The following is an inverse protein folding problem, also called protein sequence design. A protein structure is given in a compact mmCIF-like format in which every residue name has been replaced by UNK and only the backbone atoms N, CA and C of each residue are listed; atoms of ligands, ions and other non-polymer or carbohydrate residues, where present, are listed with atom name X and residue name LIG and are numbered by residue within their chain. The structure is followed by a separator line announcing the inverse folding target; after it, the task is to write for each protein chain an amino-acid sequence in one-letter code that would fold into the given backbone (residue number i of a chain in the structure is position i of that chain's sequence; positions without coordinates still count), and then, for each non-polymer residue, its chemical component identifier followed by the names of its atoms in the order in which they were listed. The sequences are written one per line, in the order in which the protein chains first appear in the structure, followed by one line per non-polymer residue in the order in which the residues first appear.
data_IF_948601179220
#
_entry.id   IF_948601179220
#
_cell.length_a   1.000
_cell.length_b   1.000
_cell.length_c   1.000
_cell.angle_alpha   90.00
_cell.angle_beta   90.00
_cell.angle_gamma   90.00
#
_symmetry.space_group_name_H-M   'P 1'
#
loop_
_entity.id
_entity.type
_entity.pdbx_description
1 polymer ?
#
# COMPACT_ATOMS: atom_id res chain seq x y z
N UNK A 1 -25.81 14.10 0.41
CA UNK A 1 -25.58 12.81 0.49
C UNK A 1 -23.58 12.67 0.55
N UNK A 2 -23.44 13.17 1.37
CA UNK A 2 -21.62 12.78 1.82
C UNK A 2 -21.28 11.96 3.33
N UNK A 3 -22.76 12.25 4.06
CA UNK A 3 -22.52 12.27 5.24
C UNK A 3 -22.83 10.39 5.33
N UNK A 4 -23.41 9.91 4.87
CA UNK A 4 -22.85 8.43 5.10
C UNK A 4 -22.07 7.25 4.68
N UNK A 5 -21.02 8.07 4.16
CA UNK A 5 -19.91 7.21 3.61
C UNK A 5 -18.69 7.62 5.15
N UNK A 6 -18.68 8.34 5.87
CA UNK A 6 -17.88 8.93 7.24
C UNK A 6 -18.11 7.68 8.54
N UNK A 7 -19.44 7.10 8.44
CA UNK A 7 -19.93 6.21 9.39
C UNK A 7 -19.46 4.91 9.29
N UNK A 8 -19.16 4.37 8.35
CA UNK A 8 -18.94 3.26 8.03
C UNK A 8 -17.16 3.10 8.16
N UNK A 9 -16.35 3.63 8.27
CA UNK A 9 -14.70 3.48 8.26
C UNK A 9 -14.20 3.45 9.63
N UNK A 10 -15.11 3.41 10.61
CA UNK A 10 -14.32 3.92 11.99
C UNK A 10 -15.19 2.62 12.85
N UNK A 11 -15.42 1.25 12.75
CA UNK A 11 -15.30 0.43 13.55
C UNK A 11 -14.11 -0.41 13.23
N UNK A 12 -12.86 -0.38 13.45
CA UNK A 12 -11.86 -0.99 14.04
C UNK A 12 -12.18 -1.89 15.36
N UNK A 13 -12.85 -2.91 14.94
CA UNK A 13 -12.99 -4.03 16.14
C UNK A 13 -12.23 -3.99 17.46
N UNK A 14 -12.39 -3.31 18.48
CA UNK A 14 -11.24 -3.37 19.68
C UNK A 14 -10.84 -4.48 20.25
N UNK A 15 -10.54 -5.65 19.24
CA UNK A 15 -10.40 -7.02 19.80
C UNK A 15 -9.35 -7.32 18.64
N UNK A 16 -8.18 -6.81 18.33
CA UNK A 16 -7.01 -7.57 17.69
C UNK A 16 -6.30 -8.06 18.76
N UNK A 17 -6.52 -8.95 19.81
CA UNK A 17 -6.10 -9.25 20.83
C UNK A 17 -4.47 -9.58 20.31
N UNK A 18 -3.54 -9.35 21.36
CA UNK A 18 -1.92 -9.92 21.26
C UNK A 18 -1.68 -11.62 21.23
N UNK A 19 -1.32 -11.60 19.39
CA UNK A 19 -0.73 -13.25 19.70
C UNK A 19 0.71 -12.64 20.11
N UNK A 20 0.90 -14.22 20.66
CA UNK A 20 2.28 -14.34 21.50
C UNK A 20 3.18 -14.55 19.95
N UNK A 21 4.26 -14.21 19.94
CA UNK A 21 5.24 -14.36 19.05
C UNK A 21 6.19 -15.15 19.04
N UNK A 22 6.16 -16.42 18.57
CA UNK A 22 7.14 -17.60 18.51
C UNK A 22 8.71 -17.29 17.42
N UNK A 23 9.34 -17.43 17.83
CA UNK A 23 10.53 -17.03 17.31
C UNK A 23 10.62 -18.26 16.20
N UNK A 24 10.90 -18.17 14.98
CA UNK A 24 10.71 -18.92 13.52
C UNK A 24 12.48 -19.86 13.81
N UNK A 25 12.49 -20.81 13.28
CA UNK A 25 13.29 -21.73 13.01
C UNK A 25 14.12 -21.32 11.81
N UNK A 26 15.61 -21.45 11.86
CA UNK A 26 16.41 -20.46 10.91
C UNK A 26 16.33 -21.40 9.69
N UNK A 27 15.64 -20.77 8.57
CA UNK A 27 16.07 -20.82 7.05
C UNK A 27 17.71 -21.69 6.53
N UNK A 28 17.80 -23.26 6.26
CA UNK A 28 19.15 -22.98 5.43
C UNK A 28 19.28 -22.20 4.47
N UNK A 29 20.64 -21.88 3.85
CA UNK A 29 21.11 -20.67 3.02
C UNK A 29 21.41 -21.64 1.79
N UNK A 30 20.78 -21.25 0.76
CA UNK A 30 21.16 -22.03 -0.41
C UNK A 30 21.79 -21.06 -1.43
N UNK A 31 22.69 -20.95 -1.84
CA UNK A 31 23.83 -20.85 -2.82
C UNK A 31 23.58 -18.82 -3.21
N UNK A 32 25.25 -18.63 -2.96
CA UNK A 32 25.89 -17.56 -3.16
C UNK A 32 25.50 -16.50 -4.59
N UNK A 33 25.16 -15.30 -4.51
CA UNK A 33 24.83 -14.36 -5.59
C UNK A 33 25.78 -13.66 -6.39
N UNK A 34 25.72 -13.35 -7.38
CA UNK A 34 26.70 -12.60 -8.06
C UNK A 34 26.83 -11.31 -7.39
N UNK A 35 28.46 -10.59 -7.89
CA UNK A 35 28.68 -9.21 -6.47
C UNK A 35 27.59 -8.15 -7.94
N UNK A 36 26.13 -7.82 -7.24
CA UNK A 36 26.12 -6.50 -7.90
C UNK A 36 23.91 -6.69 -7.95
N UNK A 37 23.86 -7.80 -8.02
CA UNK A 37 21.95 -8.14 -8.40
C UNK A 37 22.01 -8.65 -6.57
N UNK A 38 21.24 -8.12 -5.88
CA UNK A 38 20.23 -9.18 -4.99
C UNK A 38 19.53 -10.10 -5.57
N UNK A 39 19.87 -11.48 -4.85
CA UNK A 39 19.10 -12.30 -4.66
C UNK A 39 17.63 -11.78 -4.96
N UNK A 40 16.88 -12.53 -5.89
CA UNK A 40 15.19 -12.37 -5.81
C UNK A 40 14.73 -12.83 -4.39
N UNK A 41 15.10 -13.81 -3.42
CA UNK A 41 14.74 -14.04 -1.98
C UNK A 41 14.24 -12.32 -1.18
N UNK A 42 15.27 -11.21 -1.72
CA UNK A 42 15.00 -10.33 -0.40
C UNK A 42 14.09 -9.45 -0.32
N UNK A 43 12.96 -9.61 -2.33
CA UNK A 43 11.90 -9.41 -1.75
C UNK A 43 10.29 -9.48 -1.02
N UNK A 44 10.73 -11.09 -0.97
CA UNK A 44 9.74 -11.87 0.02
C UNK A 44 10.02 -11.35 1.08
N UNK A 45 8.63 -11.17 1.83
CA UNK A 45 8.26 -10.49 3.11
C UNK A 45 9.29 -11.14 4.07
N UNK A 46 9.75 -10.47 4.72
CA UNK A 46 10.59 -11.11 6.32
C UNK A 46 9.43 -10.76 6.97
N UNK A 47 8.54 -10.96 8.17
CA UNK A 47 7.46 -10.38 9.40
C UNK A 47 8.54 -9.45 10.10
N UNK A 48 8.03 -8.44 9.69
CA UNK A 48 9.05 -7.56 11.02
C UNK A 48 8.17 -7.76 12.26
N UNK A 49 8.91 -7.49 13.62
CA UNK A 49 7.87 -7.40 14.90
C UNK A 49 6.71 -6.41 15.30
N UNK A 50 5.81 -6.65 15.27
CA UNK A 50 4.88 -5.97 15.80
C UNK A 50 4.97 -5.32 16.80
N UNK A 51 4.61 -4.12 16.80
CA UNK A 51 4.67 -2.81 17.98
C UNK A 51 3.13 -2.36 18.27
N UNK A 52 2.79 -2.13 19.16
CA UNK A 52 1.24 -1.91 19.39
C UNK A 52 1.53 -0.11 20.20
N UNK A 53 1.30 0.87 19.51
CA UNK A 53 1.63 2.25 20.50
C UNK A 53 0.91 2.28 21.40
N UNK A 54 1.62 2.60 22.68
CA UNK A 54 1.32 2.93 24.08
C UNK A 54 0.79 4.48 24.27
N UNK A 55 -0.59 4.87 23.74
CA UNK A 55 -0.69 6.10 23.99
C UNK A 55 -2.07 6.89 24.94
N UNK A 56 -2.82 4.80 25.41
CA UNK A 56 -3.52 5.50 26.24
C UNK A 56 -3.33 6.41 27.67
N UNK A 57 -2.46 6.35 28.17
CA UNK A 57 -2.33 7.69 29.32
C UNK A 57 -2.25 9.03 29.01
N UNK A 58 -1.33 8.96 28.18
CA UNK A 58 -1.49 10.43 27.29
C UNK A 58 -2.50 10.59 26.72
N UNK A 59 -3.54 10.13 26.46
CA UNK A 59 -4.79 10.08 25.43
C UNK A 59 -5.35 10.18 26.79
N UNK A 60 -6.26 9.90 27.81
CA UNK A 60 -6.90 9.94 29.44
C UNK A 60 -6.36 10.75 29.67
N UNK A 61 -5.11 11.89 30.19
CA UNK A 61 -4.75 13.31 30.64
C UNK A 61 -5.04 13.92 29.69
N UNK A 62 -6.05 14.14 28.42
CA UNK A 62 -6.23 14.95 27.61
C UNK A 62 -7.68 15.52 28.45
N UNK A 63 -8.06 16.54 28.03
CA UNK A 63 -9.16 17.43 28.65
C UNK A 63 -10.46 17.16 27.54
N UNK A 64 -11.60 17.44 27.83
CA UNK A 64 -12.47 16.82 26.88
C UNK A 64 -12.78 17.80 25.66
N UNK A 65 -11.84 19.11 25.44
CA UNK A 65 -11.66 19.67 24.48
C UNK A 65 -10.79 19.37 23.57
N UNK A 66 -9.27 19.21 24.16
CA UNK A 66 -8.61 18.25 23.50
C UNK A 66 -8.96 16.92 22.78
N UNK A 67 -9.67 16.21 23.86
CA UNK A 67 -9.78 14.99 23.00
C UNK A 67 -10.87 15.52 21.62
N UNK A 68 -11.66 16.19 22.06
CA UNK A 68 -12.02 16.45 20.60
C UNK A 68 -11.38 16.75 19.24
N UNK A 69 -10.25 17.92 19.86
CA UNK A 69 -9.36 18.75 18.66
C UNK A 69 -8.53 17.48 18.04
N UNK A 70 -7.87 16.21 18.87
CA UNK A 70 -7.38 15.04 18.43
C UNK A 70 -7.90 14.41 17.97
N UNK A 71 -9.45 14.08 17.96
CA UNK A 71 -10.19 12.90 17.87
C UNK A 71 -10.21 13.30 16.15
N UNK A 72 -10.44 15.32 15.56
CA UNK A 72 -10.54 15.62 14.48
C UNK A 72 -9.17 15.57 13.82
N UNK A 73 -8.64 15.70 14.03
CA UNK A 73 -6.67 15.83 13.43
C UNK A 73 -6.19 14.34 12.88
N UNK A 74 -6.83 13.67 14.14
CA UNK A 74 -6.72 11.94 13.52
C UNK A 74 -7.40 11.47 12.88
N UNK A 75 -8.62 11.58 12.34
CA UNK A 75 -9.60 11.32 11.22
C UNK A 75 -9.60 11.74 10.10
N UNK A 76 -8.97 13.55 9.89
CA UNK A 76 -8.70 14.11 9.14
C UNK A 76 -6.57 13.77 8.56
N UNK A 77 -5.93 13.00 9.52
CA UNK A 77 -4.43 12.47 8.99
C UNK A 77 -4.88 10.94 8.32
N UNK A 78 -5.76 9.98 8.93
CA UNK A 78 -5.99 9.04 8.13
C UNK A 78 -6.61 9.12 6.92
N UNK A 79 -7.66 9.85 6.54
CA UNK A 79 -8.33 10.38 5.13
C UNK A 79 -6.84 11.17 4.44
N UNK A 80 -6.53 11.95 4.94
CA UNK A 80 -5.04 12.63 4.15
C UNK A 80 -4.04 11.42 3.44
N UNK A 81 -3.94 10.35 4.37
CA UNK A 81 -3.01 9.18 4.19
C UNK A 81 -3.33 8.51 3.33
N UNK A 82 -4.77 8.34 2.60
CA UNK A 82 -5.24 7.85 1.47
C UNK A 82 -4.62 8.43 0.22
N UNK A 83 -4.21 8.97 0.00
CA UNK A 83 -3.08 9.98 -1.04
C UNK A 83 -1.93 8.80 -1.27
N UNK A 84 -1.39 8.50 -0.58
CA UNK A 84 -0.44 7.68 -0.41
C UNK A 84 -0.41 6.38 -1.13
N UNK A 85 -1.12 5.81 -0.92
CA UNK A 85 -1.64 4.96 -2.12
C UNK A 85 -1.75 5.15 -3.34
N UNK A 86 -2.20 6.19 -3.38
CA UNK A 86 -1.75 7.31 -5.40
C UNK A 86 -0.63 7.50 -5.59
N UNK A 87 0.26 7.51 -4.64
CA UNK A 87 1.90 8.21 -4.73
C UNK A 87 2.73 7.20 -4.55
N UNK A 88 2.48 6.08 -4.27
CA UNK A 88 3.43 4.74 -4.10
C UNK A 88 3.55 3.91 -5.13
N UNK A 89 2.28 3.59 -5.66
CA UNK A 89 2.00 2.70 -7.05
C UNK A 89 0.63 2.60 -7.72
N UNK A 90 1.15 2.03 -9.06
CA UNK A 90 -0.65 1.86 -9.43
C UNK A 90 -1.49 1.22 -9.05
N UNK A 91 -1.09 -0.06 -8.41
CA UNK A 91 -1.93 -0.90 -7.83
C UNK A 91 -2.51 -0.81 -6.64
N UNK A 92 -1.52 0.54 -5.16
CA UNK A 92 -1.76 -0.29 -3.81
C UNK A 92 -3.07 0.35 -3.60
N UNK A 93 -3.80 1.63 -4.10
CA UNK A 93 -5.01 2.27 -4.10
C UNK A 93 -6.25 0.76 -4.16
N UNK A 94 -6.13 -0.37 -5.13
CA UNK A 94 -7.09 -1.15 -5.38
C UNK A 94 -6.53 -2.27 -4.68
N UNK A 95 -4.83 -2.52 -4.27
CA UNK A 95 -4.91 -3.41 -3.29
C UNK A 95 -5.45 -3.32 -1.63
N UNK A 96 -5.39 -1.66 -1.65
CA UNK A 96 -6.27 -0.91 -0.05
C UNK A 96 -7.53 -1.76 -0.15
N UNK A 97 -8.32 -1.03 -1.73
CA UNK A 97 -9.94 -1.28 -1.67
C UNK A 97 -10.22 -2.91 -1.48
N UNK A 98 -9.31 -4.23 -1.98
CA UNK A 98 -9.22 -5.29 -2.41
C UNK A 98 -9.79 -6.07 -0.67
N UNK A 99 -8.22 -5.42 0.51
CA UNK A 99 -8.56 -5.79 1.11
C UNK A 99 -9.87 -4.83 2.41
N UNK A 100 -9.97 -3.77 2.08
CA UNK A 100 -11.12 -2.76 2.62
C UNK A 100 -12.11 -3.71 2.34
N UNK A 101 -12.62 -4.49 1.05
CA UNK A 101 -14.17 -5.02 0.94
C UNK A 101 -14.07 -7.09 1.73
N UNK A 102 -13.10 -6.91 2.08
CA UNK A 102 -12.63 -8.08 2.77
C UNK A 102 -13.13 -7.85 4.22
N UNK A 103 -12.31 -7.26 4.53
CA UNK A 103 -12.30 -7.38 5.94
C UNK A 103 -13.50 -6.26 6.76
N UNK A 104 -14.20 -5.95 5.95
CA UNK A 104 -15.22 -4.68 6.51
C UNK A 104 -16.30 -6.21 6.62
N UNK A 105 -16.70 -7.24 5.75
CA UNK A 105 -17.72 -8.23 6.84
C UNK A 105 -16.96 -9.35 7.23
N UNK A 106 -15.70 -9.78 7.42
CA UNK A 106 -14.83 -10.94 7.95
C UNK A 106 -13.79 -10.87 8.24
N UNK A 107 -13.68 -11.07 9.75
CA UNK A 107 -12.66 -10.91 10.63
C UNK A 107 -10.88 -11.64 9.88
N UNK A 108 -10.07 -11.22 10.18
CA UNK A 108 -8.95 -12.14 9.95
C UNK A 108 -8.94 -13.51 10.38
N UNK A 109 -9.47 -13.62 11.26
CA UNK A 109 -9.60 -14.89 12.30
C UNK A 109 -10.70 -16.23 11.01
N UNK A 110 -11.83 -15.59 10.87
CA UNK A 110 -12.46 -16.19 10.36
C UNK A 110 -12.29 -16.32 8.43
N UNK A 111 -11.72 -15.13 8.03
CA UNK A 111 -10.82 -15.81 6.76
C UNK A 111 -10.07 -17.06 7.10
N UNK A 112 -9.15 -16.10 7.91
CA UNK A 112 -7.79 -17.72 8.10
C UNK A 112 -8.88 -19.16 8.34
N UNK A 113 -9.90 -19.21 8.69
CA UNK A 113 -10.44 -20.13 9.67
C UNK A 113 -11.02 -21.06 7.87
N UNK A 114 -11.70 -19.99 7.18
CA UNK A 114 -12.57 -20.64 5.61
C UNK A 114 -11.45 -21.05 4.81
N UNK A 115 -9.68 -20.04 5.11
CA UNK A 115 -8.86 -21.02 4.12
C UNK A 115 -8.16 -21.94 4.48
N UNK A 116 -7.94 -22.05 5.79
CA UNK A 116 -7.18 -23.60 6.28
C UNK A 116 -8.63 -24.79 6.05
N UNK A 117 -9.69 -24.34 6.27
CA UNK A 117 -11.26 -25.46 5.72
C UNK A 117 -10.78 -25.56 4.09
N UNK A 118 -10.12 -25.00 3.47
CA UNK A 118 -9.77 -24.68 1.80
C UNK A 118 -8.23 -25.97 1.50
N UNK A 119 -7.86 -26.18 3.07
CA UNK A 119 -6.26 -26.33 2.93
C UNK A 119 -5.01 -25.92 2.65
N UNK A 120 -4.99 -24.37 3.70
CA UNK A 120 -4.07 -23.49 3.87
C UNK A 120 -3.84 -24.36 5.44
N UNK A 121 -2.26 -24.16 5.54
CA UNK A 121 -1.57 -24.27 7.06
C UNK A 121 -1.97 -22.45 7.86
N UNK A 122 -1.43 -22.59 8.37
CA UNK A 122 -0.88 -21.42 9.90
C UNK A 122 0.11 -20.84 9.57
N UNK A 123 0.77 -21.30 9.14
CA UNK A 123 1.84 -20.09 8.78
C UNK A 123 1.82 -19.79 7.59
N UNK A 124 0.87 -20.67 6.25
CA UNK A 124 0.53 -20.00 5.43
C UNK A 124 -0.20 -18.80 5.51
N UNK A 125 -1.51 -18.71 6.20
CA UNK A 125 -2.16 -17.61 7.24
C UNK A 125 -1.63 -16.45 7.46
N UNK A 126 -0.09 -16.82 8.53
CA UNK A 126 0.00 -15.98 9.13
C UNK A 126 1.30 -14.94 8.17
N UNK A 127 1.62 -15.47 7.03
CA UNK A 127 2.56 -15.27 5.65
C UNK A 127 1.64 -14.03 5.33
N UNK A 128 0.47 -14.42 4.80
CA UNK A 128 -0.77 -13.64 4.03
C UNK A 128 -1.25 -12.60 4.98
N UNK A 129 -1.33 -12.75 6.58
CA UNK A 129 -1.75 -11.85 7.35
C UNK A 129 -0.26 -10.36 7.45
N UNK A 130 0.93 -11.04 7.52
CA UNK A 130 2.15 -10.40 7.47
C UNK A 130 2.24 -9.22 6.06
N UNK A 131 1.70 -9.81 5.42
CA UNK A 131 1.78 -8.84 3.77
C UNK A 131 0.84 -8.51 4.22
N UNK A 132 -0.16 -8.20 4.40
CA UNK A 132 -1.33 -7.46 4.53
C UNK A 132 -1.19 -6.59 5.77
N UNK A 133 -0.61 -6.97 6.60
CA UNK A 133 -0.11 -5.83 7.52
C UNK A 133 1.17 -4.89 7.54
N UNK A 134 2.27 -5.60 6.42
CA UNK A 134 3.17 -4.41 6.22
C UNK A 134 2.50 -3.68 4.83
N UNK A 135 1.55 -4.19 4.07
CA UNK A 135 1.09 -3.35 2.70
C UNK A 135 0.44 -1.94 3.97
N UNK A 136 -0.55 -1.94 5.26
CA UNK A 136 -1.58 -0.79 5.30
C UNK A 136 -0.24 -0.16 6.42
N UNK A 137 1.09 -0.73 6.61
CA UNK A 137 1.97 -0.15 7.80
C UNK A 137 2.33 0.93 6.52
N UNK A 138 2.58 0.82 5.65
CA UNK A 138 3.10 1.44 4.16
C UNK A 138 2.45 2.34 3.66
N UNK A 139 1.35 1.66 3.55
CA UNK A 139 0.23 2.45 2.92
C UNK A 139 0.20 2.09 1.46
N UNK A 140 0.79 1.32 1.11
CA UNK A 140 1.31 0.58 -0.40
C UNK A 140 2.05 -0.49 -0.14
N UNK A 141 2.64 -0.94 -1.20
CA UNK A 141 3.14 -2.15 -1.36
C UNK A 141 4.72 -2.09 -1.90
N UNK A 142 4.89 -1.02 -1.53
CA UNK A 142 6.85 -0.78 -0.98
C UNK A 142 7.04 -0.13 0.39
N UNK A 143 8.30 -0.51 0.48
CA UNK A 143 8.88 0.07 2.07
C UNK A 143 8.74 1.49 2.02
N UNK A 144 8.48 1.85 3.22
CA UNK A 144 8.66 3.66 3.27
C UNK A 144 10.28 3.60 3.79
N UNK A 145 10.53 2.48 4.23
CA UNK A 145 12.31 2.96 4.54
C UNK A 145 12.95 2.14 3.71
N UNK A 146 13.96 2.83 2.61
CA UNK A 146 14.52 2.01 1.69
C UNK A 146 14.07 1.85 0.37
N UNK A 147 12.70 2.40 0.22
CA UNK A 147 12.07 2.07 -1.24
C UNK A 147 11.87 0.74 -2.05
N UNK A 148 11.98 -0.39 -1.49
CA UNK A 148 12.20 -1.45 -2.09
C UNK A 148 10.85 -1.96 -1.94
N UNK A 149 10.78 -3.24 -3.02
CA UNK A 149 9.00 -3.81 -3.26
C UNK A 149 9.42 -4.87 -2.65
N UNK A 150 7.95 -5.35 -1.96
CA UNK A 150 8.29 -6.11 -1.07
C UNK A 150 6.61 -7.22 -1.60
N UNK A 151 6.80 -8.81 -1.37
CA UNK A 151 6.16 -9.32 -2.15
C UNK A 151 5.73 -10.24 -1.17
N UNK A 152 4.25 -11.40 -0.68
CA UNK A 152 3.81 -12.23 0.39
C UNK A 152 5.02 -13.63 0.38
N UNK A 153 5.54 -14.04 1.52
CA UNK A 153 5.95 -15.32 1.76
C UNK A 153 5.31 -15.78 1.64
N UNK A 154 4.34 -16.33 0.80
CA UNK A 154 3.50 -17.70 0.38
C UNK A 154 3.78 -17.69 -1.02
N UNK A 155 3.46 -18.89 -2.37
CA UNK A 155 3.09 -18.84 -3.40
C UNK A 155 2.05 -18.07 -3.75
N UNK A 156 1.73 -17.91 -4.74
CA UNK A 156 0.82 -16.92 -5.77
C UNK A 156 -0.63 -18.02 -5.28
N UNK A 157 -0.36 -19.07 -5.84
CA UNK A 157 -1.93 -20.25 -5.46
C UNK A 157 -2.31 -20.25 -4.03
N UNK A 158 -1.39 -20.05 -3.35
CA UNK A 158 -1.67 -20.38 -1.75
C UNK A 158 -2.68 -19.29 -1.72
N UNK A 159 -1.86 -17.93 -1.97
CA UNK A 159 -2.23 -16.42 -1.15
C UNK A 159 -3.84 -16.70 -2.27
N UNK A 160 -4.09 -17.03 -3.21
CA UNK A 160 -5.16 -17.47 -4.68
C UNK A 160 -5.99 -17.73 -3.21
N UNK A 161 -5.81 -19.20 -2.51
CA UNK A 161 -6.87 -19.57 -1.68
C UNK A 161 -7.49 -18.91 -0.55
N UNK A 162 -6.92 -18.01 0.03
CA UNK A 162 -6.82 -17.56 1.24
C UNK A 162 -8.15 -15.98 0.77
N UNK A 163 -7.85 -15.78 -0.34
CA UNK A 163 -8.44 -14.56 -0.92
C UNK A 163 -10.16 -15.52 -1.58
N UNK A 164 -10.00 -16.33 -2.18
CA UNK A 164 -10.86 -16.79 -2.74
C UNK A 164 -12.05 -17.67 -1.67
N UNK A 165 -11.13 -17.72 -0.57
CA UNK A 165 -12.40 -18.35 0.33
C UNK A 165 -13.24 -17.41 1.17
N UNK A 166 -12.95 -16.07 1.03
CA UNK A 166 -13.88 -15.05 1.75
C UNK A 166 -14.95 -15.04 1.40
N UNK A 167 -16.23 -14.63 2.19
CA UNK A 167 -17.31 -14.37 1.69
C UNK A 167 -17.46 -13.39 0.24
N UNK A 168 -16.62 -12.47 0.48
CA UNK A 168 -16.72 -11.26 -0.22
C UNK A 168 -16.31 -11.64 -2.52
N UNK A 169 -15.39 -12.81 -1.72
CA UNK A 169 -14.53 -13.20 -3.53
C UNK A 169 -15.73 -13.55 -3.51
N UNK A 170 -16.66 -14.67 -3.16
CA UNK A 170 -17.62 -15.54 -3.28
C UNK A 170 -19.03 -14.81 -3.80
N UNK A 171 -19.28 -13.87 -3.82
CA UNK A 171 -20.49 -12.62 -4.31
C UNK A 171 -19.93 -12.28 -5.31
N UNK A 172 -20.61 -11.93 -6.31
CA UNK A 172 -20.14 -10.99 -7.31
C UNK A 172 -20.40 -10.11 -7.45
N UNK A 173 -21.28 -9.13 -6.51
CA UNK A 173 -21.40 -7.98 -6.55
C UNK A 173 -20.48 -7.13 -5.46
N UNK A 174 -19.55 -7.78 -4.83
CA UNK A 174 -18.42 -7.33 -4.14
C UNK A 174 -17.06 -6.61 -5.07
N UNK A 175 -17.25 -7.50 -6.22
CA UNK A 175 -16.11 -6.93 -7.28
C UNK A 175 -14.49 -7.34 -6.84
N UNK A 176 -14.42 -8.18 -5.84
CA UNK A 176 -13.53 -8.50 -4.98
C UNK A 176 -12.78 -9.42 -6.05
N UNK A 177 -13.17 -10.81 -6.76
CA UNK A 177 -12.75 -11.68 -7.51
C UNK A 177 -12.21 -10.69 -8.68
N UNK A 178 -12.86 -9.87 -9.05
CA UNK A 178 -12.44 -9.34 -10.66
C UNK A 178 -11.09 -8.45 -10.18
N UNK A 179 -11.24 -7.06 -8.96
CA UNK A 179 -9.72 -7.03 -8.22
C UNK A 179 -8.50 -8.19 -7.81
N UNK A 180 -8.87 -9.10 -7.61
CA UNK A 180 -8.08 -9.75 -7.02
C UNK A 180 -7.19 -10.43 -8.49
N UNK A 181 -8.12 -10.50 -9.10
CA UNK A 181 -7.36 -11.61 -10.78
C UNK A 181 -6.36 -10.08 -11.65
N UNK A 182 -7.03 -9.08 -11.48
CA UNK A 182 -6.60 -7.10 -11.87
C UNK A 182 -5.19 -7.20 -10.87
N UNK A 183 -5.34 -7.66 -9.51
CA UNK A 183 -4.09 -7.09 -8.96
C UNK A 183 -2.77 -8.15 -8.61
N UNK A 184 -3.49 -9.51 -8.84
CA UNK A 184 -2.62 -10.52 -8.47
C UNK A 184 -0.89 -10.15 -8.84
N UNK A 185 -1.10 -10.06 -10.57
CA UNK A 185 0.23 -9.95 -10.98
C UNK A 185 0.88 -9.26 -10.44
N UNK A 186 0.39 -7.76 -10.19
CA UNK A 186 1.17 -7.18 -9.90
C UNK A 186 1.93 -6.80 -8.17
N UNK A 187 0.75 -7.57 -7.55
CA UNK A 187 1.58 -7.88 -6.49
C UNK A 187 2.59 -8.76 -6.17
N UNK A 188 3.24 -9.64 -7.20
CA UNK A 188 3.90 -10.54 -7.52
C UNK A 188 5.03 -10.42 -8.00
N UNK A 189 5.04 -9.46 -8.84
CA UNK A 189 5.41 -9.08 -10.06
C UNK A 189 7.24 -8.25 -9.36
N UNK A 190 8.29 -9.32 -9.90
CA UNK A 190 9.48 -9.33 -9.68
C UNK A 190 10.70 -8.45 -11.08
N UNK A 191 9.47 -8.18 -11.95
CA UNK A 191 10.19 -7.51 -12.68
C UNK A 191 11.14 -6.41 -12.32
N UNK A 192 12.49 -6.25 -13.08
CA UNK A 192 13.50 -5.42 -12.11
C UNK A 192 12.82 -3.88 -12.30
N UNK A 193 11.75 -3.33 -13.23
CA UNK A 193 11.50 -2.06 -13.07
C UNK A 193 10.68 -1.61 -12.19
N UNK A 194 10.30 -3.03 -11.06
CA UNK A 194 9.29 -2.94 -10.05
C UNK A 194 9.86 -2.79 -8.83
N UNK A 195 11.10 -3.19 -8.63
CA UNK A 195 11.94 -4.07 -7.62
C UNK A 195 12.24 -2.80 -6.79
N UNK A 196 12.09 -1.36 -7.26
CA UNK A 196 12.38 -0.39 -6.35
C UNK A 196 11.63 0.89 -6.83
N UNK A 197 10.70 2.10 -5.88
CA UNK A 197 10.65 3.26 -5.92
C UNK A 197 11.98 4.16 -6.98
N UNK A 198 11.46 4.73 -8.03
CA UNK A 198 12.66 5.21 -8.43
C UNK A 198 11.68 6.09 -10.44
N UNK A 199 12.84 7.15 -10.86
CA UNK A 199 12.02 7.81 -12.18
C UNK A 199 12.07 5.94 -13.41
N UNK A 200 10.53 6.22 -14.46
CA UNK A 200 10.75 5.48 -15.26
C UNK A 200 11.81 5.82 -16.51
N UNK A 201 11.79 5.03 -17.29
CA UNK A 201 11.45 4.22 -18.19
C UNK A 201 11.92 2.41 -17.50
N UNK A 202 13.50 3.21 -17.23
CA UNK A 202 14.43 1.76 -16.80
C UNK A 202 14.91 1.50 -15.25
N UNK A 203 15.05 2.27 -14.35
CA UNK A 203 15.11 2.62 -12.92
C UNK A 203 14.07 2.11 -11.90
N UNK A 204 13.02 2.60 -11.85
CA UNK A 204 12.08 2.22 -11.32
C UNK A 204 10.55 2.51 -11.48
N UNK A 205 9.62 2.47 -10.87
CA UNK A 205 8.64 2.63 -11.19
C UNK A 205 8.37 3.84 -10.09
N UNK A 206 7.53 4.79 -10.07
CA UNK A 206 6.66 6.06 -9.42
C UNK A 206 5.27 6.39 -10.34
N UNK A 207 4.76 7.29 -9.14
CA UNK A 207 3.31 7.38 -9.77
C UNK A 207 3.40 9.52 -9.28
N UNK A 208 4.15 9.78 -8.51
CA UNK A 208 4.92 11.75 -8.84
C UNK A 208 5.14 11.77 -10.42
N UNK A 209 5.37 10.76 -11.39
CA UNK A 209 5.91 11.08 -12.47
C UNK A 209 5.20 10.18 -13.19
N UNK A 210 4.35 10.58 -14.49
CA UNK A 210 4.14 9.84 -15.53
C UNK A 210 5.10 8.77 -15.98
N UNK A 211 4.39 7.20 -16.38
CA UNK A 211 5.87 6.25 -16.89
C UNK A 211 6.79 6.64 -17.41
N UNK A 212 6.60 7.54 -18.74
CA UNK A 212 7.27 8.19 -19.79
C UNK A 212 8.14 9.43 -19.26
N UNK A 213 8.23 9.81 -17.81
CA UNK A 213 8.85 11.12 -17.40
C UNK A 213 10.37 10.25 -17.24
N UNK A 214 11.21 11.07 -17.50
CA UNK A 214 13.06 10.91 -17.32
C UNK A 214 13.04 12.05 -15.68
N UNK A 215 14.84 11.74 -15.36
CA UNK A 215 14.89 12.78 -14.88
C UNK A 215 15.50 13.81 -14.81
N UNK A 216 15.56 14.52 -16.46
CA UNK A 216 15.95 15.33 -17.28
C UNK A 216 14.87 16.24 -17.22
N UNK A 217 13.73 15.56 -17.42
CA UNK A 217 12.23 16.01 -17.32
C UNK A 217 11.70 16.57 -16.06
N UNK A 218 11.94 15.80 -15.10
CA UNK A 218 12.07 16.49 -13.33
C UNK A 218 13.08 18.01 -13.26
N UNK A 219 14.14 18.07 -13.90
CA UNK A 219 15.26 19.16 -13.99
C UNK A 219 14.55 20.29 -14.78
N UNK A 220 13.98 20.35 -15.82
CA UNK A 220 13.13 21.03 -16.74
C UNK A 220 11.88 21.80 -15.91
N UNK A 221 11.20 21.01 -15.23
CA UNK A 221 10.04 21.12 -14.17
C UNK A 221 11.05 21.93 -13.12
N UNK A 222 11.81 21.62 -12.45
CA UNK A 222 12.70 22.21 -11.57
C UNK A 222 12.87 23.77 -12.12
N UNK A 223 13.31 24.20 -13.20
CA UNK A 223 13.70 24.95 -13.68
C UNK A 223 12.46 25.97 -13.86
N UNK A 224 11.24 25.78 -13.80
CA UNK A 224 10.01 26.17 -14.31
C UNK A 224 9.55 26.50 -12.36
N UNK A 225 9.68 26.09 -11.55
CA UNK A 225 9.44 26.23 -10.28
C UNK A 225 10.62 27.33 -9.87
N UNK A 226 11.38 27.22 -10.23
CA UNK A 226 12.61 28.23 -9.32
C UNK A 226 11.94 29.46 -10.59
N UNK A 227 11.80 29.38 -11.12
CA UNK A 227 11.63 30.86 -12.55
C UNK A 227 10.30 31.47 -12.25
N UNK A 228 9.57 30.35 -11.36
CA UNK A 228 7.75 31.46 -10.80
C UNK A 228 7.86 31.61 -9.45
N UNK A 229 8.98 31.11 -8.62
CA UNK A 229 9.19 31.20 -7.82
C UNK A 229 7.70 30.26 -6.92
N UNK A 230 7.58 29.27 -7.33
CA UNK A 230 6.69 28.44 -6.75
C UNK A 230 7.48 26.92 -6.34
N UNK A 231 6.77 26.41 -5.35
CA UNK A 231 7.31 24.64 -4.77
C UNK A 231 5.91 23.49 -5.41
N UNK A 232 7.27 22.62 -5.60
CA UNK A 232 6.94 21.11 -5.77
C UNK A 232 5.70 20.23 -5.45
N UNK A 233 5.55 20.72 -3.94
CA UNK A 233 5.71 20.06 -2.70
C UNK A 233 4.22 19.26 -2.84
N UNK A 234 3.09 19.71 -3.24
CA UNK A 234 1.72 19.25 -3.15
C UNK A 234 1.65 18.91 -4.84
N UNK A 235 2.44 18.77 -5.69
CA UNK A 235 2.60 18.11 -7.43
C UNK A 235 2.76 17.67 -7.71
N UNK A 236 2.25 16.48 -9.26
CA UNK A 236 2.36 15.55 -9.71
C UNK A 236 2.55 15.89 -11.00
N UNK A 237 3.86 15.62 -11.67
CA UNK A 237 3.97 15.80 -13.25
C UNK A 237 3.63 14.69 -14.30
N UNK A 238 3.11 14.80 -15.57
CA UNK A 238 2.85 13.72 -16.63
C UNK A 238 3.25 14.51 -18.11
N UNK A 239 3.44 14.15 -18.21
CA UNK A 239 4.07 14.13 -19.50
C UNK A 239 3.69 13.96 -20.81
N UNK A 240 3.16 14.65 -21.94
CA UNK A 240 2.17 14.17 -23.20
C UNK A 240 3.53 14.55 -24.24
N UNK A 241 3.05 13.75 -25.42
CA UNK A 241 3.48 14.15 -26.86
C UNK A 241 2.17 14.77 -27.63
N UNK A 242 2.20 15.90 -28.03
CA UNK A 242 1.40 16.35 -28.64
C UNK A 242 2.32 17.20 -30.33
N UNK A 243 1.78 16.69 -30.94
CA UNK A 243 2.39 17.85 -32.60
C UNK A 243 3.86 17.21 -32.40
N UNK A 244 4.10 15.96 -31.67
CA UNK A 244 6.37 15.88 -32.06
C UNK A 244 6.33 16.52 -30.77
N UNK A 245 5.75 17.60 -30.07
CA UNK A 245 6.25 18.32 -29.27
C UNK A 245 6.11 17.45 -27.40
N UNK A 246 6.46 18.19 -26.46
CA UNK A 246 6.54 17.11 -25.24
C UNK A 246 5.97 18.31 -24.18
N UNK A 247 4.76 18.05 -23.75
CA UNK A 247 3.71 18.80 -23.11
C UNK A 247 4.20 18.27 -21.61
N UNK A 248 4.35 19.47 -21.12
CA UNK A 248 4.44 19.20 -19.49
C UNK A 248 3.23 19.47 -18.71
N UNK A 249 1.96 18.54 -17.99
CA UNK A 249 1.02 19.03 -17.24
C UNK A 249 1.76 18.74 -15.39
N UNK A 250 1.82 19.89 -14.85
CA UNK A 250 2.00 19.45 -13.50
C UNK A 250 0.03 20.02 -13.26
N UNK A 251 -0.14 19.02 -12.45
CA UNK A 251 -1.47 18.52 -11.42
C UNK A 251 -1.13 19.68 -9.74
N UNK A 252 -1.57 20.16 -9.17
CA UNK A 252 -1.75 20.58 -7.37
C UNK A 252 -2.80 19.52 -6.99
N UNK A 253 -2.39 19.01 -5.96
CA UNK A 253 -3.26 18.57 -5.37
C UNK A 253 -3.98 19.55 -4.20
N UNK A 254 -5.81 19.45 -4.44
CA UNK A 254 -6.64 20.33 -3.96
C UNK A 254 -8.04 20.20 -3.81
N UNK A 255 -8.63 20.50 -2.90
CA UNK A 255 -9.92 20.21 -2.51
C UNK A 255 -11.14 20.86 -3.80
N UNK A 256 -10.65 21.88 -4.01
CA UNK A 256 -11.53 22.76 -5.22
C UNK A 256 -10.54 22.60 -6.53
N UNK A 257 -11.32 22.48 -7.70
CA UNK A 257 -10.79 22.50 -9.55
C UNK A 257 -10.53 23.98 -9.32
N UNK A 258 -9.29 24.35 -9.65
CA UNK A 258 -9.04 25.99 -10.14
C UNK A 258 -8.45 26.00 -11.64
N UNK A 259 -8.76 26.27 -12.14
CA UNK A 259 -8.20 26.81 -13.64
C UNK A 259 -7.63 27.85 -13.62
N UNK A 260 -6.22 27.37 -13.77
CA UNK A 260 -4.77 28.47 -13.58
C UNK A 260 -4.58 28.73 -14.96
#
# INVERSE_FOLDING_TARGET
MLINFLGYLIIFNRKLLAYKLATPPALQSVTSPHPGFPSMTEYILKSPPVCSLQAEEAFRALSLTEKKYVKSAYESSWIGGLIDLIQTSPESAGIFILFQRIFRIESPEDVCRAARAAGLDELECDNAFAYIAMFYANLGNYKSFGDSKFIPALPEERFSILVSSTKSFKDPSSGVSSLWSSLVPAIYSLNPRRLRLDFGPSAGITTYYSSNCTREDAKIVEGYFRATRTEGYNTRLFKKIEDGKQIYLLKYASAEEKSI
#
